data_IF_879755662771
#
_entry.id   IF_879755662771
#
_cell.length_a   1.000
_cell.length_b   1.000
_cell.length_c   1.000
_cell.angle_alpha   90.00
_cell.angle_beta   90.00
_cell.angle_gamma   90.00
#
_symmetry.space_group_name_H-M   'P 1'
#
loop_
_entity.id
_entity.type
_entity.pdbx_description
1 polymer ?
#
# COMPACT_ATOMS: atom_id res chain seq x y z
N UNK A 1 15.67 18.61 12.83
CA UNK A 1 16.09 16.56 12.79
C UNK A 1 14.46 16.12 12.89
N UNK A 2 13.99 16.73 13.56
CA UNK A 2 12.53 16.44 13.98
C UNK A 2 11.62 16.04 12.59
N UNK A 3 11.75 16.74 11.38
CA UNK A 3 11.08 15.81 9.93
C UNK A 3 12.03 14.86 9.57
N UNK A 4 13.01 14.81 9.67
CA UNK A 4 13.71 13.30 9.56
C UNK A 4 13.15 12.10 10.50
N UNK A 5 12.85 12.29 11.52
CA UNK A 5 12.72 11.68 12.70
C UNK A 5 11.22 10.94 12.36
N UNK A 6 9.99 11.86 12.14
CA UNK A 6 8.86 11.70 12.02
C UNK A 6 9.18 10.85 10.38
N UNK A 7 9.59 10.92 9.48
CA UNK A 7 9.83 10.16 8.00
C UNK A 7 10.23 8.51 8.91
N UNK A 8 11.13 8.30 9.42
CA UNK A 8 12.21 7.35 10.54
C UNK A 8 10.37 6.27 10.69
N UNK A 9 10.21 7.16 11.72
CA UNK A 9 8.94 6.91 12.94
C UNK A 9 7.91 5.69 11.79
N UNK A 10 7.90 6.33 10.19
CA UNK A 10 6.64 6.17 9.67
C UNK A 10 6.82 4.94 8.55
N UNK A 11 8.47 4.56 8.11
CA UNK A 11 9.29 3.63 7.67
C UNK A 11 9.08 2.58 8.97
N UNK A 12 9.42 2.59 9.90
CA UNK A 12 9.78 1.99 10.80
C UNK A 12 8.44 1.12 11.13
N UNK A 13 6.95 1.92 11.20
CA UNK A 13 5.88 1.13 11.11
C UNK A 13 5.33 0.28 10.57
N UNK A 14 5.78 1.00 8.62
CA UNK A 14 5.86 -0.12 7.77
C UNK A 14 6.25 -1.68 7.63
N UNK A 15 7.67 -1.43 8.50
CA UNK A 15 8.47 -2.61 8.29
C UNK A 15 7.77 -3.21 9.28
N UNK A 16 7.78 -2.59 10.45
CA UNK A 16 6.87 -3.66 11.55
C UNK A 16 5.67 -4.62 10.77
N UNK A 17 4.68 -3.65 10.13
CA UNK A 17 3.37 -4.04 9.54
C UNK A 17 3.91 -5.13 8.35
N UNK A 18 5.31 -5.50 7.84
CA UNK A 18 5.94 -6.47 7.01
C UNK A 18 5.90 -6.29 5.42
N UNK A 19 5.69 -4.43 5.18
CA UNK A 19 6.03 -4.01 3.95
C UNK A 19 7.38 -4.52 3.71
N UNK A 20 7.81 -4.91 2.80
CA UNK A 20 9.48 -5.13 2.59
C UNK A 20 9.86 -4.37 1.33
N UNK A 21 8.95 -3.48 0.51
CA UNK A 21 9.64 -1.99 -0.80
C UNK A 21 8.92 -1.35 -0.54
N UNK A 22 9.23 -0.22 0.07
CA UNK A 22 8.92 1.00 0.06
C UNK A 22 9.76 1.70 -1.26
N UNK A 23 8.61 2.71 -2.02
CA UNK A 23 8.82 3.19 -2.77
C UNK A 23 8.59 5.09 -1.88
N UNK A 24 10.13 5.83 -2.01
CA UNK A 24 9.47 6.86 -1.16
C UNK A 24 10.01 8.21 -2.54
N UNK A 25 8.77 8.98 -2.54
CA UNK A 25 8.68 10.18 -3.97
C UNK A 25 8.30 11.69 -2.94
N UNK A 26 8.92 12.44 -3.09
CA UNK A 26 8.31 13.56 -3.37
C UNK A 26 7.53 14.28 -4.58
N UNK A 27 6.71 14.96 -3.95
CA UNK A 27 5.60 15.59 -4.39
C UNK A 27 5.45 16.88 -4.36
N UNK A 28 5.08 17.91 -5.42
CA UNK A 28 4.53 19.14 -5.16
C UNK A 28 3.15 19.13 -4.81
N UNK A 29 2.83 18.06 -5.07
CA UNK A 29 0.77 18.05 -4.66
C UNK A 29 0.23 17.91 -3.60
N UNK A 30 1.57 17.69 -2.92
CA UNK A 30 1.06 16.89 -1.37
C UNK A 30 1.34 17.67 -0.53
N UNK A 31 0.72 18.52 0.76
CA UNK A 31 0.87 19.27 1.22
C UNK A 31 2.35 19.18 2.07
N UNK A 32 2.76 19.66 2.53
CA UNK A 32 3.96 20.49 3.72
C UNK A 32 3.77 19.21 4.43
N UNK A 33 4.70 18.08 5.18
CA UNK A 33 4.09 17.48 6.64
C UNK A 33 3.14 16.84 6.21
N UNK A 34 2.90 16.40 5.29
CA UNK A 34 1.63 15.33 4.88
C UNK A 34 2.09 14.17 3.99
N UNK A 35 2.12 13.37 4.15
CA UNK A 35 2.36 12.20 3.69
C UNK A 35 0.77 10.82 2.85
N UNK A 36 0.79 10.35 2.04
CA UNK A 36 0.41 9.47 1.18
C UNK A 36 0.82 8.51 0.85
N UNK A 37 -0.27 7.66 0.78
CA UNK A 37 0.13 5.75 0.67
C UNK A 37 -0.56 5.51 -0.50
N UNK A 38 0.52 4.86 -1.34
CA UNK A 38 -0.63 4.46 -2.78
C UNK A 38 0.16 3.22 -2.72
N UNK A 39 -0.74 2.18 -3.54
CA UNK A 39 -0.18 0.57 -3.75
C UNK A 39 -0.51 0.91 -5.15
N UNK A 40 0.89 0.24 -5.26
CA UNK A 40 0.94 -0.39 -6.89
C UNK A 40 0.66 -1.27 -7.40
N UNK A 41 0.09 -1.40 -8.55
CA UNK A 41 -1.13 -2.64 -9.08
C UNK A 41 -0.28 -3.98 -9.31
N UNK A 42 1.17 -3.59 -9.55
CA UNK A 42 2.46 -4.76 -10.12
C UNK A 42 2.73 -5.47 -8.99
N UNK A 43 2.59 -5.52 -7.65
CA UNK A 43 3.14 -6.45 -6.53
C UNK A 43 1.46 -6.42 -5.66
N UNK A 44 1.30 -8.21 -6.11
CA UNK A 44 0.04 -8.31 -5.36
C UNK A 44 1.31 -8.87 -3.51
N UNK A 45 1.40 -7.71 -2.94
CA UNK A 45 2.01 -8.40 -1.80
C UNK A 45 0.45 -9.08 -0.95
N UNK A 46 0.92 -10.16 -0.13
CA UNK A 46 0.22 -10.34 0.39
C UNK A 46 -0.43 -10.04 1.48
N UNK A 47 -1.78 -9.40 1.69
CA UNK A 47 -2.90 -8.29 2.17
C UNK A 47 -3.03 -7.68 1.50
N UNK A 48 -2.36 -7.27 0.10
CA UNK A 48 -2.97 -6.09 -0.62
C UNK A 48 -3.96 -5.98 -1.03
N UNK A 49 -5.01 -4.71 -0.98
CA UNK A 49 -6.62 -4.61 -1.30
C UNK A 49 -6.45 -5.50 -2.37
N UNK A 50 -5.68 -5.41 -3.30
CA UNK A 50 -5.88 -5.98 -4.39
C UNK A 50 -5.68 -7.54 -5.06
N UNK A 51 -4.97 -7.90 -3.89
CA UNK A 51 -4.47 -9.49 -3.70
C UNK A 51 -5.69 -10.39 -3.27
N UNK A 52 -6.68 -9.99 -3.59
CA UNK A 52 -8.38 -10.90 -2.98
C UNK A 52 -8.57 -12.05 -3.57
N UNK A 53 -7.93 -11.73 -4.95
CA UNK A 53 -8.43 -13.54 -5.64
C UNK A 53 -9.04 -13.08 -6.96
N UNK A 54 -10.43 -11.81 -6.52
CA UNK A 54 -11.32 -11.53 -7.45
C UNK A 54 -10.48 -10.58 -8.67
N UNK A 55 -11.07 -11.33 -9.63
CA UNK A 55 -10.37 -10.36 -11.54
C UNK A 55 -11.64 -9.35 -11.09
N UNK A 56 -10.80 -8.09 -11.33
CA UNK A 56 -10.87 -6.59 -11.52
C UNK A 56 -12.16 -6.39 -12.00
N UNK A 57 -12.07 -6.52 -13.48
CA UNK A 57 -12.74 -6.94 -14.76
C UNK A 57 -14.11 -7.93 -14.81
N UNK A 58 -14.03 -8.70 -13.69
CA UNK A 58 -14.82 -9.52 -13.80
C UNK A 58 -16.36 -9.11 -13.07
N UNK A 59 -17.68 -9.09 -13.36
CA UNK A 59 -18.46 -8.17 -13.08
C UNK A 59 -19.32 -9.48 -11.79
N UNK A 60 -19.60 -9.06 -10.79
CA UNK A 60 -19.87 -10.21 -9.66
C UNK A 60 -20.94 -11.13 -9.88
N UNK A 61 -20.61 -12.45 -10.72
CA UNK A 61 -21.19 -13.32 -10.31
C UNK A 61 -20.93 -13.50 -8.76
N UNK A 62 -22.29 -14.13 -7.97
CA UNK A 62 -21.42 -14.80 -6.69
C UNK A 62 -21.99 -15.87 -6.88
N UNK A 63 -20.63 -16.70 -7.57
CA UNK A 63 -20.57 -17.96 -7.69
C UNK A 63 -20.25 -18.88 -6.61
N UNK A 64 -20.51 -19.49 -5.92
CA UNK A 64 -20.56 -20.49 -4.76
C UNK A 64 -19.78 -21.45 -5.10
N UNK A 65 -19.37 -21.95 -4.08
CA UNK A 65 -18.35 -23.04 -3.75
C UNK A 65 -17.58 -23.08 -4.32
N UNK A 66 -15.85 -23.09 -4.25
CA UNK A 66 -14.93 -24.27 -4.71
C UNK A 66 -14.59 -25.35 -3.87
N UNK A 67 -14.76 -26.23 -3.88
CA UNK A 67 -14.28 -27.76 -3.14
C UNK A 67 -12.46 -27.41 -2.88
#
# INVERSE_FOLDING_TARGET
MEQIDQVIRMLDSMAEAGVSRIKVETSEEVEEGSARRAYHHGRCDVGSPFATGALFDLEEETGKECF
#
